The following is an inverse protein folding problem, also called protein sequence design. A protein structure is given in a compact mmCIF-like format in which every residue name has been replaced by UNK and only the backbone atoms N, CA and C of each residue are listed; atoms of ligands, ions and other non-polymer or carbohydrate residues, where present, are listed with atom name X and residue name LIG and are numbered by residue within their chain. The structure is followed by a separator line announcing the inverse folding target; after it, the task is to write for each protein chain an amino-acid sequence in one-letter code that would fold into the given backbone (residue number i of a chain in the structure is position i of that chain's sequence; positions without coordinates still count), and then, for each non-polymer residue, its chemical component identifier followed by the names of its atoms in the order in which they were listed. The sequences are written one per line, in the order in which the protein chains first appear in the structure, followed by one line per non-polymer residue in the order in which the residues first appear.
data_IF_177554326863
#
_entry.id   IF_177554326863
#
_cell.length_a   1.000
_cell.length_b   1.000
_cell.length_c   1.000
_cell.angle_alpha   90.00
_cell.angle_beta   90.00
_cell.angle_gamma   90.00
#
_symmetry.space_group_name_H-M   'P 1'
#
loop_
_entity.id
_entity.type
_entity.pdbx_description
1 polymer ?
#
# COMPACT_ATOMS: atom_id res chain seq x y z
N UNK A 1 11.06 -26.41 13.70
CA UNK A 1 11.29 -25.78 15.03
C UNK A 1 11.44 -24.12 15.10
N UNK A 2 10.30 -23.38 14.98
CA UNK A 2 9.01 -24.00 15.81
C UNK A 2 9.43 -24.09 17.84
N UNK A 3 9.37 -22.92 18.67
CA UNK A 3 9.12 -21.78 18.69
C UNK A 3 9.11 -20.71 19.72
N UNK A 4 8.36 -19.24 19.83
CA UNK A 4 8.45 -19.21 20.89
C UNK A 4 7.00 -19.19 21.74
N UNK A 5 6.67 -19.90 22.43
CA UNK A 5 5.43 -20.57 22.96
C UNK A 5 4.76 -18.88 24.06
N UNK A 6 3.76 -19.09 24.71
CA UNK A 6 2.70 -18.45 25.78
C UNK A 6 2.80 -19.18 26.37
N UNK A 7 1.70 -18.36 27.71
CA UNK A 7 1.67 -18.76 29.07
C UNK A 7 2.47 -18.36 30.16
N UNK A 8 2.38 -17.89 31.16
CA UNK A 8 0.89 -17.78 31.87
C UNK A 8 1.24 -16.52 33.05
N UNK A 9 0.30 -15.57 33.63
CA UNK A 9 -0.92 -16.17 34.28
C UNK A 9 -2.17 -15.47 34.18
N UNK A 10 -3.68 -15.68 33.96
CA UNK A 10 -4.45 -14.78 34.43
C UNK A 10 -5.16 -14.29 35.05
N UNK A 11 -5.87 -13.43 35.70
CA UNK A 11 -6.61 -13.18 37.01
C UNK A 11 -7.85 -12.72 36.32
N UNK A 12 -9.39 -13.21 35.71
CA UNK A 12 -10.57 -12.48 35.47
C UNK A 12 -10.75 -12.27 37.16
N UNK A 13 -11.83 -11.16 37.25
CA UNK A 13 -12.75 -11.14 38.77
C UNK A 13 -11.33 -10.70 39.64
N UNK A 14 -12.16 -9.01 39.97
CA UNK A 14 -13.10 -8.88 41.31
C UNK A 14 -13.94 -7.57 40.90
N UNK A 15 -15.32 -7.97 40.94
CA UNK A 15 -16.32 -6.37 41.13
C UNK A 15 -16.28 -6.73 42.74
N UNK A 16 -16.04 -5.22 43.42
CA UNK A 16 -16.16 -4.91 44.38
C UNK A 16 -17.51 -3.65 44.36
N UNK A 17 -18.03 -3.70 45.01
CA UNK A 17 -18.96 -2.91 45.24
C UNK A 17 -18.70 -1.42 46.55
N UNK A 18 -19.01 -0.48 46.73
CA UNK A 18 -18.51 1.18 47.71
C UNK A 18 -17.43 1.56 46.99
N UNK A 19 -17.57 3.23 47.89
CA UNK A 19 -18.68 4.10 47.57
C UNK A 19 -18.62 5.31 46.89
N UNK A 20 -19.71 6.39 46.35
CA UNK A 20 -20.66 6.08 47.03
C UNK A 20 -20.95 7.54 48.04
N UNK A 21 -20.85 8.90 46.46
CA UNK A 21 -21.34 9.91 46.82
C UNK A 21 -21.51 10.68 45.90
N UNK A 22 -22.85 11.57 46.06
CA UNK A 22 -23.96 11.96 45.07
C UNK A 22 -23.84 12.81 43.90
N UNK A 23 -23.66 12.52 42.99
CA UNK A 23 -23.94 13.77 41.70
C UNK A 23 -25.29 13.45 40.98
N UNK A 24 -26.10 14.86 40.61
CA UNK A 24 -27.40 15.29 40.25
C UNK A 24 -27.95 15.00 38.63
N UNK A 25 -28.81 14.58 38.53
CA UNK A 25 -28.85 13.37 37.27
C UNK A 25 -29.26 14.78 36.45
N UNK A 26 -28.60 14.86 35.43
CA UNK A 26 -28.68 15.77 34.39
C UNK A 26 -29.02 14.77 32.31
N UNK A 27 -30.19 14.60 32.47
CA UNK A 27 -30.08 14.31 31.62
C UNK A 27 -30.24 14.83 29.87
N UNK A 28 -28.58 14.83 29.59
CA UNK A 28 -28.24 15.47 28.76
C UNK A 28 -26.86 14.41 28.05
N UNK A 29 -26.86 14.10 26.84
CA UNK A 29 -25.52 14.09 25.96
C UNK A 29 -24.74 12.83 26.61
N UNK A 30 -24.68 11.61 26.40
CA UNK A 30 -23.97 11.20 26.51
C UNK A 30 -23.35 10.35 25.46
N UNK A 31 -22.18 11.38 24.48
CA UNK A 31 -21.63 11.62 23.57
C UNK A 31 -20.39 10.29 24.39
N UNK A 32 -20.52 9.39 23.70
CA UNK A 32 -19.42 8.45 24.09
C UNK A 32 -18.02 8.40 23.33
N UNK A 33 -17.47 9.84 22.88
CA UNK A 33 -16.39 9.71 21.95
C UNK A 33 -15.21 10.26 23.62
N UNK A 34 -14.75 8.91 23.99
CA UNK A 34 -13.55 8.92 24.81
C UNK A 34 -12.03 9.24 24.31
N UNK A 35 -11.96 10.41 23.84
CA UNK A 35 -10.80 10.59 23.36
C UNK A 35 -9.71 10.06 24.22
N UNK A 36 -8.80 9.50 23.43
CA UNK A 36 -8.01 8.55 24.35
C UNK A 36 -6.86 8.92 24.98
N UNK A 37 -6.80 9.09 26.12
CA UNK A 37 -6.18 9.91 27.08
C UNK A 37 -4.54 9.99 27.49
N UNK A 38 -4.34 9.15 26.49
CA UNK A 38 -2.58 8.30 26.34
C UNK A 38 -1.69 8.31 25.50
N UNK A 39 -2.24 9.65 24.39
CA UNK A 39 -1.39 9.64 23.04
C UNK A 39 -0.44 11.29 22.57
N UNK A 40 -0.21 11.78 23.30
CA UNK A 40 0.35 13.05 23.94
C UNK A 40 0.93 13.56 22.73
N UNK A 41 1.56 12.92 21.93
CA UNK A 41 2.65 13.72 20.58
C UNK A 41 1.66 14.69 19.97
N UNK A 42 0.11 14.41 19.96
CA UNK A 42 -0.83 15.28 19.07
C UNK A 42 -2.06 15.86 19.60
N UNK A 43 -1.94 15.87 20.97
CA UNK A 43 -3.07 16.29 21.91
C UNK A 43 -3.41 17.36 22.13
N UNK A 44 -3.90 18.21 20.91
CA UNK A 44 -3.89 19.59 21.08
C UNK A 44 -3.62 20.57 19.89
N UNK A 45 -3.48 19.96 18.30
CA UNK A 45 -3.17 20.41 17.42
C UNK A 45 -4.59 20.40 16.66
N UNK A 46 -4.99 21.66 15.78
CA UNK A 46 -6.00 21.59 15.44
C UNK A 46 -6.95 20.80 13.47
N UNK A 47 -7.58 20.23 13.71
CA UNK A 47 -8.23 19.08 12.36
C UNK A 47 -7.40 18.36 12.85
N UNK A 48 -7.31 17.25 14.50
CA UNK A 48 -7.15 15.94 15.14
C UNK A 48 -6.06 15.67 14.40
N UNK A 49 -4.70 16.53 13.72
CA UNK A 49 -3.58 16.43 14.09
C UNK A 49 -2.86 15.84 12.18
N UNK A 50 -4.19 15.59 11.51
CA UNK A 50 -4.11 15.38 10.02
C UNK A 50 -3.64 16.43 9.60
N UNK A 51 -3.32 17.17 9.43
CA UNK A 51 -2.05 18.17 8.38
C UNK A 51 -0.85 18.09 8.74
N UNK A 52 -0.53 18.04 10.48
CA UNK A 52 0.98 17.61 10.76
C UNK A 52 1.22 16.52 10.18
N UNK A 53 0.03 14.99 10.45
CA UNK A 53 1.01 13.80 10.38
C UNK A 53 1.51 13.94 8.71
N UNK A 54 0.61 14.44 7.84
CA UNK A 54 0.43 14.56 6.56
C UNK A 54 2.03 15.31 5.85
N UNK A 55 1.72 16.15 6.86
CA UNK A 55 3.12 17.06 6.61
C UNK A 55 4.86 16.92 6.89
N UNK A 56 4.65 15.74 8.39
CA UNK A 56 5.57 14.68 8.54
C UNK A 56 5.93 13.43 7.70
N UNK A 57 4.49 12.68 7.23
CA UNK A 57 5.01 11.78 5.97
C UNK A 57 5.30 12.28 4.75
N UNK A 58 5.39 13.31 4.08
CA UNK A 58 5.72 14.18 3.36
C UNK A 58 7.02 14.45 3.40
N UNK A 59 7.59 15.07 4.38
CA UNK A 59 8.51 15.57 5.00
C UNK A 59 9.87 14.50 5.03
N UNK A 60 9.33 13.14 5.58
CA UNK A 60 10.44 11.66 5.74
C UNK A 60 10.09 11.21 4.53
N UNK A 61 9.49 11.13 3.71
CA UNK A 61 9.74 10.76 2.39
C UNK A 61 10.29 11.64 0.98
N UNK A 62 10.22 12.41 1.28
CA UNK A 62 11.06 13.59 0.83
C UNK A 62 12.84 13.33 0.82
N UNK A 63 13.02 13.18 2.46
CA UNK A 63 14.01 13.43 2.87
C UNK A 63 14.66 11.94 2.35
N UNK A 64 13.88 10.24 2.42
CA UNK A 64 14.16 9.47 2.15
C UNK A 64 14.91 9.03 0.43
N UNK A 65 13.45 10.20 -0.38
CA UNK A 65 14.11 10.33 -1.43
C UNK A 65 15.60 10.43 -2.00
N UNK A 66 15.95 11.91 -1.21
CA UNK A 66 16.85 12.56 -1.13
C UNK A 66 17.81 11.76 -0.84
N UNK A 67 18.02 11.08 0.25
CA UNK A 67 18.96 9.98 0.80
C UNK A 67 19.48 8.91 -0.53
N UNK A 68 18.15 8.35 -1.13
CA UNK A 68 18.10 7.25 -2.18
C UNK A 68 18.46 8.09 -3.70
N UNK A 69 18.39 9.43 -3.98
CA UNK A 69 18.93 9.92 -5.30
C UNK A 69 20.56 9.89 -5.46
N UNK A 70 21.09 10.09 -3.33
CA UNK A 70 22.54 10.68 -3.59
C UNK A 70 23.27 9.23 -3.48
N UNK A 71 22.32 7.74 -2.75
CA UNK A 71 22.95 6.55 -2.89
C UNK A 71 22.90 6.02 -4.05
N UNK A 72 21.87 6.60 -5.08
CA UNK A 72 21.48 5.42 -6.22
C UNK A 72 22.97 6.54 -7.06
N UNK A 73 23.37 7.72 -7.32
CA UNK A 73 24.11 8.18 -8.32
C UNK A 73 25.39 7.74 -7.49
N UNK A 74 26.04 7.81 -6.42
CA UNK A 74 27.05 7.39 -5.86
C UNK A 74 27.49 6.24 -6.46
N UNK A 75 26.24 4.78 -6.35
CA UNK A 75 26.43 3.63 -6.60
C UNK A 75 27.00 3.32 -8.43
N UNK A 76 25.96 4.29 -8.72
CA UNK A 76 26.03 4.18 -10.14
C UNK A 76 27.13 4.61 -10.59
N UNK A 77 27.93 5.57 -10.47
CA UNK A 77 29.88 5.95 -10.34
C UNK A 77 30.63 5.16 -10.11
N UNK A 78 30.11 4.35 -8.93
CA UNK A 78 31.12 3.26 -8.62
C UNK A 78 31.07 1.83 -9.34
N UNK A 79 29.57 1.67 -9.53
CA UNK A 79 29.06 0.69 -10.37
C UNK A 79 29.71 0.33 -11.94
N UNK A 80 29.72 1.33 -12.63
CA UNK A 80 30.17 1.98 -13.95
C UNK A 80 32.00 1.78 -13.49
N UNK A 81 32.71 2.63 -12.60
CA UNK A 81 33.61 2.27 -12.13
C UNK A 81 34.59 1.13 -12.98
N UNK A 82 33.92 0.16 -11.54
CA UNK A 82 34.22 -0.80 -11.65
C UNK A 82 34.22 -2.20 -12.77
N UNK A 83 32.74 -1.91 -13.33
CA UNK A 83 32.79 -2.93 -14.56
C UNK A 83 33.74 -2.48 -15.60
N UNK A 84 34.41 -0.87 -15.77
CA UNK A 84 35.09 -0.36 -16.97
C UNK A 84 36.30 -1.01 -16.60
N UNK A 85 36.82 -0.96 -15.47
CA UNK A 85 38.06 -1.16 -14.89
C UNK A 85 38.55 -2.35 -15.19
N UNK A 86 36.92 -3.47 -15.08
CA UNK A 86 37.32 -4.82 -15.42
C UNK A 86 37.77 -5.53 -17.02
N UNK A 87 36.88 -3.89 -17.83
CA UNK A 87 36.80 -4.21 -19.26
C UNK A 87 38.29 -3.69 -20.01
N UNK A 88 38.83 -2.67 -19.09
CA UNK A 88 39.84 -1.74 -19.92
C UNK A 88 41.46 -3.23 -19.45
N UNK A 89 40.64 -3.49 -18.30
CA UNK A 89 42.04 -4.94 -17.78
C UNK A 89 42.37 -6.06 -18.56
N UNK A 90 41.39 -6.03 -19.79
CA UNK A 90 41.09 -6.58 -20.47
C UNK A 90 41.33 -6.23 -22.16
N UNK A 91 40.85 -4.78 -22.50
CA UNK A 91 41.33 -4.25 -23.07
C UNK A 91 42.65 -3.85 -23.47
N UNK A 92 43.94 -3.45 -22.29
CA UNK A 92 44.87 -2.70 -22.06
C UNK A 92 46.16 -3.55 -23.61
N UNK A 93 45.53 -4.22 -24.15
CA UNK A 93 46.45 -4.25 -25.42
C UNK A 93 46.03 -3.28 -26.82
N UNK A 94 44.70 -2.73 -26.90
CA UNK A 94 44.57 -1.27 -28.00
C UNK A 94 43.71 -0.60 -27.92
N UNK A 95 44.42 0.85 -27.70
CA UNK A 95 44.34 1.63 -28.02
C UNK A 95 43.02 2.60 -27.49
N UNK A 96 43.16 4.21 -26.91
CA UNK A 96 41.63 5.35 -26.05
C UNK A 96 40.33 5.16 -27.48
N UNK A 97 39.51 4.52 -26.58
CA UNK A 97 38.17 5.31 -27.24
C UNK A 97 37.81 6.54 -26.29
N UNK A 98 36.91 7.37 -27.25
CA UNK A 98 36.53 8.29 -26.94
C UNK A 98 35.39 8.65 -25.53
N UNK A 99 35.52 9.31 -24.90
CA UNK A 99 34.73 9.77 -23.66
C UNK A 99 33.78 10.22 -24.62
N UNK A 100 32.38 9.52 -24.00
CA UNK A 100 31.19 10.41 -24.15
C UNK A 100 30.89 10.85 -22.85
N UNK A 101 30.60 12.12 -22.15
CA UNK A 101 29.68 12.55 -21.33
C UNK A 101 28.30 12.47 -21.44
N UNK A 102 27.91 11.88 -20.58
CA UNK A 102 26.34 11.77 -20.12
C UNK A 102 26.10 12.75 -19.18
N UNK A 103 25.68 13.91 -19.88
CA UNK A 103 26.03 15.25 -18.89
C UNK A 103 24.56 15.48 -18.47
N UNK A 104 24.72 15.78 -16.97
CA UNK A 104 22.96 16.32 -16.81
C UNK A 104 22.10 15.22 -16.10
N UNK A 105 22.52 13.94 -15.92
CA UNK A 105 21.62 13.01 -14.70
C UNK A 105 21.07 14.17 -13.63
N UNK A 106 20.06 15.36 -13.60
CA UNK A 106 19.21 15.74 -12.49
C UNK A 106 19.21 14.87 -11.36
N UNK A 107 18.87 15.42 -10.21
CA UNK A 107 18.35 14.58 -8.94
C UNK A 107 17.50 13.85 -9.03
N UNK A 108 16.58 14.33 -9.68
CA UNK A 108 14.76 13.58 -9.59
C UNK A 108 14.26 13.03 -11.27
N UNK A 109 16.04 13.04 -12.08
CA UNK A 109 15.92 12.77 -13.70
C UNK A 109 15.21 11.43 -13.76
N UNK A 110 15.77 10.09 -13.44
CA UNK A 110 15.43 8.84 -12.62
C UNK A 110 13.95 8.59 -12.42
N UNK A 111 13.52 9.29 -11.57
CA UNK A 111 11.90 9.39 -11.01
C UNK A 111 10.84 9.67 -12.22
N UNK A 112 10.89 10.74 -13.20
CA UNK A 112 10.70 11.01 -14.30
C UNK A 112 10.68 10.17 -15.57
N UNK A 113 12.16 9.68 -15.58
CA UNK A 113 11.99 8.33 -16.61
C UNK A 113 11.28 7.36 -15.74
N UNK A 114 11.65 6.83 -15.15
CA UNK A 114 10.36 5.77 -14.38
C UNK A 114 8.91 5.61 -14.63
N UNK A 115 8.35 7.23 -14.31
CA UNK A 115 7.14 7.81 -14.68
C UNK A 115 6.85 7.88 -16.14
N UNK A 116 7.72 7.59 -17.05
CA UNK A 116 7.55 8.25 -18.64
C UNK A 116 7.91 6.65 -19.55
N UNK A 117 8.86 5.60 -18.54
CA UNK A 117 8.43 4.07 -19.51
C UNK A 117 6.62 3.68 -19.92
N UNK A 118 7.28 3.65 -21.16
CA UNK A 118 6.03 2.87 -21.54
C UNK A 118 5.51 1.11 -20.89
N UNK A 119 4.48 0.89 -21.34
CA UNK A 119 4.14 -0.60 -20.88
C UNK A 119 5.06 -1.76 -21.71
N UNK A 120 5.11 -1.44 -23.07
CA UNK A 120 6.13 -2.37 -23.74
C UNK A 120 7.83 -2.68 -23.51
N UNK A 121 8.33 -1.32 -23.00
CA UNK A 121 9.55 -1.35 -22.47
C UNK A 121 9.56 -2.13 -20.96
N UNK A 122 8.61 -1.90 -20.41
CA UNK A 122 8.51 -2.91 -18.95
C UNK A 122 8.38 -4.46 -19.33
N UNK A 123 7.41 -4.72 -20.76
CA UNK A 123 7.13 -5.62 -21.26
C UNK A 123 8.66 -6.85 -21.41
N UNK A 124 9.37 -6.17 -21.96
CA UNK A 124 11.17 -6.79 -22.07
C UNK A 124 11.71 -6.91 -21.48
N UNK A 125 11.77 -5.99 -20.26
CA UNK A 125 12.51 -5.56 -19.41
C UNK A 125 11.71 -6.59 -18.16
N UNK A 126 10.97 -6.91 -17.51
CA UNK A 126 10.42 -6.97 -16.48
C UNK A 126 9.43 -7.93 -17.19
N UNK A 127 8.93 -8.32 -17.82
CA UNK A 127 8.16 -9.53 -18.38
C UNK A 127 6.76 -9.26 -17.57
N UNK A 128 5.58 -10.22 -18.22
CA UNK A 128 4.26 -10.20 -18.23
C UNK A 128 3.76 -9.94 -16.90
N UNK A 129 4.15 -10.41 -15.96
CA UNK A 129 3.50 -10.25 -14.67
C UNK A 129 3.93 -8.72 -13.77
N UNK A 130 5.14 -8.06 -14.38
CA UNK A 130 5.16 -6.65 -13.95
C UNK A 130 4.44 -5.93 -14.36
N UNK A 131 3.71 -6.07 -15.99
CA UNK A 131 2.00 -5.55 -16.40
C UNK A 131 1.18 -5.73 -15.17
N UNK A 132 1.37 -7.09 -15.40
CA UNK A 132 0.16 -6.97 -14.48
C UNK A 132 -0.07 -6.10 -13.35
N UNK A 133 0.91 -6.22 -12.02
CA UNK A 133 0.69 -5.46 -11.71
C UNK A 133 0.36 -4.05 -11.53
N UNK A 134 1.03 -3.49 -12.28
CA UNK A 134 1.44 -1.96 -12.97
C UNK A 134 0.08 -1.67 -13.25
N UNK A 135 -0.84 -2.44 -14.20
CA UNK A 135 -1.67 -2.25 -14.42
C UNK A 135 -2.78 -2.22 -13.20
N UNK A 136 -2.67 -3.35 -12.55
CA UNK A 136 -3.53 -3.28 -11.15
C UNK A 136 -3.48 -2.22 -10.33
N UNK A 137 -2.79 -1.79 -10.26
CA UNK A 137 -2.05 -0.23 -9.21
C UNK A 137 -2.93 0.98 -10.15
N UNK A 138 -2.38 0.70 -11.14
CA UNK A 138 -3.19 1.90 -12.05
C UNK A 138 -4.49 1.88 -12.16
N UNK A 139 -5.35 0.65 -11.98
CA UNK A 139 -6.78 0.51 -12.02
C UNK A 139 -7.36 1.05 -10.26
N UNK A 140 -6.45 0.89 -9.74
CA UNK A 140 -6.44 0.85 -8.07
C UNK A 140 -7.03 2.60 -7.79
N UNK A 141 -5.90 3.22 -8.47
CA UNK A 141 -5.48 4.79 -8.01
C UNK A 141 -7.11 5.31 -9.23
N UNK A 142 -7.29 4.75 -10.19
CA UNK A 142 -8.38 5.12 -10.74
C UNK A 142 -9.74 5.26 -10.08
N UNK A 143 -9.55 4.09 -9.04
CA UNK A 143 -10.84 3.63 -8.81
C UNK A 143 -10.99 4.80 -7.50
N UNK A 144 -9.88 5.27 -6.84
CA UNK A 144 -9.55 5.80 -5.65
C UNK A 144 -9.56 7.11 -5.75
N UNK A 145 -9.55 7.41 -7.14
CA UNK A 145 -9.94 8.94 -7.58
C UNK A 145 -11.34 9.53 -7.86
N UNK A 146 -12.14 8.33 -8.26
CA UNK A 146 -13.39 8.12 -8.26
C UNK A 146 -14.32 7.93 -6.98
N UNK A 147 -14.25 7.19 -5.76
CA UNK A 147 -14.64 7.36 -4.85
C UNK A 147 -13.79 8.76 -4.00
N UNK A 148 -12.88 9.16 -4.20
CA UNK A 148 -12.18 10.61 -3.37
C UNK A 148 -13.45 11.27 -3.90
N UNK A 149 -13.52 11.63 -4.83
CA UNK A 149 -14.29 13.35 -6.06
C UNK A 149 -15.58 12.98 -5.27
N UNK A 150 -16.36 11.62 -5.39
CA UNK A 150 -17.82 11.21 -4.30
C UNK A 150 -18.00 11.73 -3.42
N UNK A 151 -16.58 11.37 -2.64
CA UNK A 151 -16.69 11.55 -1.27
C UNK A 151 -16.64 12.97 -0.60
N UNK A 152 -16.07 13.73 -1.48
CA UNK A 152 -15.64 15.26 -1.10
C UNK A 152 -16.74 15.79 -1.92
N UNK A 153 -17.31 15.67 -2.94
CA UNK A 153 -18.73 16.37 -3.67
C UNK A 153 -19.77 16.14 -3.13
N UNK A 154 -19.89 15.22 -2.36
CA UNK A 154 -21.12 14.56 -1.53
C UNK A 154 -21.12 14.57 -0.25
N UNK A 155 -20.47 13.42 0.53
CA UNK A 155 -20.37 13.24 1.32
C UNK A 155 -19.82 14.33 2.44
N UNK A 156 -18.61 14.69 2.06
CA UNK A 156 -18.36 15.93 2.75
C UNK A 156 -19.33 16.99 3.17
N UNK A 157 -20.15 17.62 2.10
CA UNK A 157 -20.81 18.99 2.57
C UNK A 157 -22.34 17.81 3.14
N UNK A 158 -22.60 17.12 3.03
CA UNK A 158 -23.51 16.27 3.94
C UNK A 158 -23.00 16.22 5.34
N UNK A 159 -21.78 15.58 5.41
CA UNK A 159 -21.04 15.35 6.95
C UNK A 159 -21.13 17.31 7.71
N UNK A 160 -20.61 17.98 7.14
CA UNK A 160 -20.80 19.35 7.44
C UNK A 160 -21.97 20.27 7.25
N UNK A 161 -23.24 19.52 7.13
CA UNK A 161 -24.16 19.94 7.46
C UNK A 161 -25.04 19.38 8.54
N UNK A 162 -24.14 18.43 9.36
CA UNK A 162 -24.28 18.17 10.55
C UNK A 162 -24.28 19.90 11.72
N UNK A 163 -25.05 19.11 12.88
CA UNK A 163 -25.26 20.79 13.80
C UNK A 163 -24.96 19.53 15.10
N UNK A 164 -24.35 18.53 15.61
CA UNK A 164 -24.17 17.69 16.56
C UNK A 164 -23.07 18.02 17.47
N UNK A 165 -21.48 18.23 16.44
CA UNK A 165 -20.61 18.90 17.24
C UNK A 165 -20.42 20.20 17.02
N UNK A 166 -19.13 20.65 18.57
CA UNK A 166 -19.29 22.39 18.67
C UNK A 166 -19.02 23.03 17.24
N UNK A 167 -19.63 24.43 16.91
CA UNK A 167 -18.73 25.10 15.83
C UNK A 167 -17.59 25.54 15.84
N UNK A 168 -16.86 24.72 16.40
CA UNK A 168 -15.03 24.72 15.65
C UNK A 168 -14.71 25.10 14.40
N UNK A 169 -14.42 25.79 13.74
CA UNK A 169 -14.24 25.36 11.97
C UNK A 169 -12.82 24.37 12.18
N UNK A 170 -11.55 24.00 12.79
CA UNK A 170 -10.63 23.64 13.70
C UNK A 170 -10.84 21.94 13.62
N UNK A 171 -12.97 21.52 14.49
CA UNK A 171 -12.71 20.02 14.88
C UNK A 171 -13.19 19.05 13.41
N UNK A 172 -12.04 18.25 13.42
CA UNK A 172 -12.00 16.94 12.43
C UNK A 172 -13.55 16.75 12.48
N UNK A 173 -14.03 16.18 13.33
CA UNK A 173 -15.44 15.08 13.68
C UNK A 173 -16.89 15.73 12.88
N UNK A 174 -16.86 16.96 12.63
CA UNK A 174 -17.52 17.85 11.63
C UNK A 174 -17.90 17.74 10.00
N UNK A 175 -16.40 16.71 9.43
CA UNK A 175 -15.98 16.32 8.52
C UNK A 175 -16.49 14.73 8.15
N UNK A 176 -16.93 14.35 9.18
CA UNK A 176 -17.37 13.03 9.53
C UNK A 176 -19.04 12.82 9.77
N UNK A 177 -19.39 11.25 9.56
CA UNK A 177 -20.89 11.11 10.10
C UNK A 177 -21.03 11.44 11.59
N UNK A 178 -20.14 11.36 12.30
CA UNK A 178 -20.19 11.91 13.84
C UNK A 178 -20.94 13.01 13.98
N UNK A 179 -21.36 14.23 13.21
CA UNK A 179 -22.05 15.13 13.49
C UNK A 179 -23.79 15.11 12.75
N UNK A 180 -23.54 13.77 12.56
CA UNK A 180 -24.97 14.16 12.18
C UNK A 180 -26.16 13.42 13.26
N UNK A 181 -26.98 14.22 13.31
CA UNK A 181 -28.11 13.85 14.40
C UNK A 181 -28.41 12.15 13.84
N UNK A 182 -28.55 11.02 14.91
CA UNK A 182 -29.19 9.87 15.08
C UNK A 182 -31.04 10.41 14.85
N UNK A 183 -31.38 9.42 14.03
CA UNK A 183 -32.85 9.89 13.25
C UNK A 183 -32.94 10.67 11.85
N UNK A 184 -31.77 11.24 11.37
CA UNK A 184 -32.14 12.13 10.45
C UNK A 184 -31.88 11.30 8.45
N UNK A 185 -32.79 11.32 8.20
CA UNK A 185 -32.72 10.82 6.15
C UNK A 185 -30.83 10.83 5.66
N UNK A 186 -30.72 11.61 6.33
CA UNK A 186 -28.84 12.04 5.93
C UNK A 186 -28.21 10.74 6.32
N UNK A 187 -28.41 9.46 7.50
CA UNK A 187 -28.12 8.74 7.64
C UNK A 187 -27.98 7.38 6.49
N UNK A 188 -29.47 7.48 6.19
CA UNK A 188 -29.59 6.67 5.01
C UNK A 188 -28.53 6.87 3.29
N UNK A 189 -28.69 8.28 3.26
CA UNK A 189 -27.66 8.76 2.48
C UNK A 189 -25.96 7.48 2.18
N UNK A 190 -25.35 8.02 3.48
CA UNK A 190 -24.20 6.91 3.85
C UNK A 190 -24.59 5.29 3.33
N UNK A 191 -25.59 4.96 3.70
CA UNK A 191 -25.86 3.39 3.40
C UNK A 191 -26.07 3.48 1.81
N UNK A 192 -26.77 4.13 1.44
CA UNK A 192 -27.01 4.13 -0.32
C UNK A 192 -25.81 3.95 -1.10
N UNK A 193 -24.57 5.27 -0.36
CA UNK A 193 -23.92 5.52 -0.59
C UNK A 193 -22.51 4.55 -0.41
N UNK A 194 -22.68 3.69 0.30
CA UNK A 194 -21.47 2.60 0.31
C UNK A 194 -21.81 1.32 -0.22
N UNK A 195 -23.15 1.00 -0.16
CA UNK A 195 -23.60 0.12 -1.76
C UNK A 195 -23.23 0.32 -2.81
N UNK A 196 -23.24 1.86 -3.03
CA UNK A 196 -23.19 2.39 -4.70
C UNK A 196 -21.70 1.70 -4.84
N UNK A 197 -20.84 2.60 -3.46
CA UNK A 197 -19.17 2.38 -3.56
C UNK A 197 -18.49 0.83 -3.69
N UNK A 198 -19.70 0.09 -3.04
CA UNK A 198 -19.40 -1.68 -2.85
C UNK A 198 -19.39 -2.18 -4.64
N UNK A 199 -20.71 -1.35 -5.33
CA UNK A 199 -20.95 -1.85 -6.81
C UNK A 199 -19.73 -1.30 -7.77
N UNK A 200 -19.44 -0.07 -7.51
CA UNK A 200 -18.43 0.33 -7.92
C UNK A 200 -17.28 -0.10 -7.86
N UNK A 201 -17.10 -0.71 -7.10
CA UNK A 201 -15.52 -1.82 -6.64
C UNK A 201 -16.19 -2.71 -7.20
N UNK A 202 -16.33 -3.92 -7.10
CA UNK A 202 -17.23 -4.69 -7.53
C UNK A 202 -16.86 -4.81 -9.25
N UNK A 203 -17.74 -3.80 -9.54
CA UNK A 203 -17.62 -3.63 -11.01
C UNK A 203 -15.83 -3.42 -11.76
N UNK A 204 -15.35 -2.52 -11.25
CA UNK A 204 -14.01 -2.16 -11.48
C UNK A 204 -13.31 -3.03 -11.36
N UNK A 205 -12.92 -4.16 -10.20
CA UNK A 205 -12.52 -5.22 -10.17
C UNK A 205 -13.13 -6.40 -11.45
N UNK A 206 -13.95 -6.42 -11.65
CA UNK A 206 -14.85 -7.78 -12.15
C UNK A 206 -14.18 -7.46 -13.75
N UNK A 207 -14.64 -5.98 -14.21
CA UNK A 207 -13.69 -5.58 -15.47
C UNK A 207 -11.93 -5.77 -15.50
N UNK A 208 -11.62 -5.77 -14.27
CA UNK A 208 -9.99 -5.51 -14.66
C UNK A 208 -9.67 -7.22 -14.43
N UNK A 209 -10.15 -7.81 -13.58
CA UNK A 209 -9.86 -9.32 -14.00
C UNK A 209 -10.68 -10.07 -14.89
N UNK A 210 -11.51 -9.28 -15.69
CA UNK A 210 -11.59 -9.95 -16.95
C UNK A 210 -10.70 -9.51 -17.88
N UNK A 211 -9.94 -8.56 -17.69
CA UNK A 211 -8.65 -8.27 -18.45
C UNK A 211 -7.21 -8.82 -18.19
N UNK A 212 -7.25 -9.32 -17.13
CA UNK A 212 -6.61 -10.35 -16.47
C UNK A 212 -6.65 -11.74 -17.15
N UNK A 213 -7.37 -12.27 -18.43
CA UNK A 213 -7.26 -13.42 -18.53
C UNK A 213 -6.16 -13.60 -19.71
N UNK A 214 -5.90 -13.85 -18.79
CA UNK A 214 -4.20 -15.27 -18.98
C UNK A 214 -3.81 -15.55 -20.48
N UNK A 215 -3.24 -14.56 -20.62
CA UNK A 215 -2.49 -15.11 -22.40
C UNK A 215 -2.39 -16.24 -22.22
N UNK A 216 -3.16 -17.51 -22.68
CA UNK A 216 -2.57 -18.80 -22.95
C UNK A 216 -1.61 -19.23 -22.74
N UNK A 217 -0.65 -19.69 -21.75
CA UNK A 217 0.17 -20.51 -21.74
C UNK A 217 0.63 -21.68 -23.24
N UNK A 218 1.46 -20.98 -24.28
CA UNK A 218 1.30 -21.64 -25.81
C UNK A 218 2.17 -22.52 -25.81
N UNK A 219 3.39 -22.53 -24.38
CA UNK A 219 4.33 -23.29 -24.23
C UNK A 219 3.98 -24.05 -23.49
N UNK A 220 3.59 -25.48 -24.16
CA UNK A 220 3.40 -27.03 -23.83
C UNK A 220 4.78 -27.22 -22.47
N UNK A 221 4.40 -26.81 -21.48
CA UNK A 221 6.01 -27.40 -20.86
C UNK A 221 6.08 -28.78 -20.62
N UNK A 222 7.28 -29.40 -21.29
CA UNK A 222 7.62 -30.27 -21.72
C UNK A 222 8.50 -30.80 -19.84
N UNK A 223 8.24 -30.26 -18.72
CA UNK A 223 8.83 -30.20 -17.42
C UNK A 223 7.83 -30.59 -16.41
N UNK A 224 7.95 -31.81 -15.85
CA UNK A 224 6.58 -31.86 -14.85
C UNK A 224 7.52 -32.12 -13.01
N UNK A 225 6.99 -31.34 -12.81
CA UNK A 225 7.38 -31.23 -10.71
C UNK A 225 7.00 -32.43 -10.82
N UNK A 226 7.56 -33.28 -10.01
CA UNK A 226 7.29 -34.40 -9.22
C UNK A 226 7.39 -34.64 -8.14
N UNK A 227 6.46 -34.59 -6.56
CA UNK A 227 6.23 -34.35 -5.36
C UNK A 227 5.86 -35.91 -4.54
N UNK A 228 6.75 -36.10 -3.75
CA UNK A 228 5.73 -37.36 -2.98
C UNK A 228 6.65 -38.68 -3.24
N UNK A 229 8.11 -38.63 -4.11
CA UNK A 229 8.88 -40.28 -4.29
C UNK A 229 9.17 -40.39 -3.02
N UNK A 230 9.03 -41.73 -3.22
CA UNK A 230 9.97 -42.39 -1.55
C UNK A 230 11.11 -42.44 -1.23
N UNK A 231 11.65 -42.42 -0.36
CA UNK A 231 12.81 -41.84 0.51
C UNK A 231 13.97 -43.11 0.19
N UNK A 232 13.67 -44.50 -0.37
CA UNK A 232 14.38 -45.16 -0.89
C UNK A 232 14.39 -45.46 -2.55
N UNK A 233 13.73 -44.67 -3.55
CA UNK A 233 14.25 -44.38 -4.57
C UNK A 233 15.68 -44.16 -5.68
N UNK A 234 16.26 -45.10 -6.07
CA UNK A 234 17.31 -44.80 -6.65
C UNK A 234 17.18 -43.98 -7.97
N UNK A 235 17.67 -43.14 -8.50
CA UNK A 235 17.92 -42.47 -9.94
C UNK A 235 17.02 -43.55 -10.81
N UNK A 236 18.14 -44.57 -10.90
CA UNK A 236 17.86 -46.02 -11.77
C UNK A 236 16.52 -46.66 -12.04
N UNK A 237 15.93 -46.68 -10.57
CA UNK A 237 14.40 -47.24 -10.38
C UNK A 237 13.22 -45.82 -11.38
N UNK A 238 13.66 -44.97 -10.99
CA UNK A 238 12.73 -43.77 -11.67
C UNK A 238 13.19 -43.53 -12.80
N UNK A 239 13.91 -43.70 -13.69
CA UNK A 239 15.00 -43.31 -14.79
C UNK A 239 14.05 -44.64 -15.33
N UNK A 240 14.10 -46.23 -14.95
CA UNK A 240 13.60 -47.22 -15.99
C UNK A 240 11.64 -47.10 -15.72
N UNK A 241 11.41 -46.51 -14.39
CA UNK A 241 9.88 -46.30 -14.62
C UNK A 241 9.36 -45.04 -15.78
N UNK A 242 10.10 -44.39 -16.29
CA UNK A 242 9.30 -43.60 -16.71
C UNK A 242 10.05 -43.81 -18.23
N UNK A 243 10.93 -44.94 -18.33
CA UNK A 243 11.13 -45.02 -19.67
C UNK A 243 10.16 -46.96 -20.38
N UNK A 244 9.48 -46.98 -19.42
CA UNK A 244 8.12 -48.15 -19.39
C UNK A 244 7.19 -47.45 -20.33
N UNK A 245 6.89 -46.24 -19.86
CA UNK A 245 5.63 -46.11 -20.17
C UNK A 245 5.57 -44.68 -21.36
N UNK A 246 6.67 -45.22 -22.34
CA UNK A 246 6.99 -44.67 -23.62
C UNK A 246 7.02 -45.51 -24.85
#
# INVERSE_FOLDING_TARGET
MIPFLTFDVGRSRLVHLFNGTNDTFSPNGTYCYSSARGSTVLQGITFGGVPTVLLLDVACFLILMLIFSFIRRRLWDYGRIALVSERFHELSESSPILEEPDSDEGFCSWMVSAFRMHDEEIYEKCGHDAITYLAFQRHLICLLIVVSMLSLCVILPVNLSGDLLDKDPYSFGRTTIANLRTGNNLLWLHTVFAVIYLILTAIFMKHHMGAIKYKKESIVKRTLFITGLPKNASQTAIENHFKIFQ
#
